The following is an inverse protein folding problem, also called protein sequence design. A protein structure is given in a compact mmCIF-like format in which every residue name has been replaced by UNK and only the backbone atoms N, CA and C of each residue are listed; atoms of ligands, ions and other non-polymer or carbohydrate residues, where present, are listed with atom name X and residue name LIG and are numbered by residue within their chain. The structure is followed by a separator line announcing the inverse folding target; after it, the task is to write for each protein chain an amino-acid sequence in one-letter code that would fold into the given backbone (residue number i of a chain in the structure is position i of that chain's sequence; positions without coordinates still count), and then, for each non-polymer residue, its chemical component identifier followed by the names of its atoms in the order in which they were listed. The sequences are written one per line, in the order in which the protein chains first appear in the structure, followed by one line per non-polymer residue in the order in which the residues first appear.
data_IF_644674039118
#
_entry.id   IF_644674039118
#
_cell.length_a   1.000
_cell.length_b   1.000
_cell.length_c   1.000
_cell.angle_alpha   90.00
_cell.angle_beta   90.00
_cell.angle_gamma   90.00
#
_symmetry.space_group_name_H-M   'P 1'
#
loop_
_entity.id
_entity.type
_entity.pdbx_description
1 polymer ?
#
# COMPACT_ATOMS: atom_id res chain seq x y z
N UNK A 1 -7.98 -18.70 0.34
CA UNK A 1 -7.18 -19.96 1.30
C UNK A 1 -6.71 -20.70 0.09
N UNK A 2 -5.46 -21.71 0.16
CA UNK A 2 -4.82 -22.86 -0.16
C UNK A 2 -5.67 -23.78 0.76
N UNK A 3 -6.05 -24.73 -0.18
CA UNK A 3 -6.54 -26.21 0.23
C UNK A 3 -5.39 -27.17 1.16
N UNK A 4 -6.01 -28.14 1.48
CA UNK A 4 -5.01 -29.25 2.04
C UNK A 4 -3.80 -29.17 0.64
N UNK A 5 -2.64 -29.15 1.22
CA UNK A 5 -1.14 -29.17 0.06
C UNK A 5 -0.96 -28.27 -0.64
N UNK A 6 -1.95 -27.08 -0.60
CA UNK A 6 -1.61 -26.24 -1.42
C UNK A 6 -0.73 -24.95 -0.54
N UNK A 7 -0.27 -23.97 -0.99
CA UNK A 7 0.82 -22.87 -0.01
C UNK A 7 0.03 -21.13 -0.50
N UNK A 8 0.68 -20.19 0.13
CA UNK A 8 0.18 -18.98 -0.63
C UNK A 8 1.44 -18.82 -1.60
N UNK A 9 0.95 -18.38 -2.59
CA UNK A 9 1.35 -17.95 -4.18
C UNK A 9 1.93 -16.23 -3.92
N UNK A 10 2.74 -15.68 -4.67
CA UNK A 10 3.05 -14.56 -5.52
C UNK A 10 2.87 -14.71 -6.89
N UNK A 11 1.66 -13.57 -7.57
CA UNK A 11 1.85 -13.61 -8.80
C UNK A 11 2.20 -12.35 -9.20
N UNK A 12 2.86 -12.17 -10.45
CA UNK A 12 3.48 -10.79 -11.19
C UNK A 12 2.58 -10.78 -12.19
N UNK A 13 1.55 -9.36 -12.23
CA UNK A 13 0.91 -8.87 -13.12
C UNK A 13 1.93 -8.75 -14.56
N UNK A 14 1.27 -9.14 -15.58
CA UNK A 14 1.76 -9.33 -16.79
C UNK A 14 1.04 -8.56 -18.08
N UNK A 15 0.32 -7.84 -17.74
CA UNK A 15 -0.76 -6.77 -18.41
C UNK A 15 -2.64 -7.63 -19.19
N UNK A 16 -3.09 -6.60 -19.15
CA UNK A 16 -4.19 -7.42 -19.51
C UNK A 16 -5.12 -8.42 -18.40
N UNK A 17 -5.26 -9.72 -18.78
CA UNK A 17 -5.49 -10.41 -17.98
C UNK A 17 -4.33 -11.81 -17.40
N UNK A 18 -3.34 -11.30 -17.77
CA UNK A 18 -2.13 -12.18 -17.54
C UNK A 18 -1.47 -12.31 -16.30
N UNK A 19 -1.14 -13.28 -15.77
CA UNK A 19 -0.80 -13.25 -14.28
C UNK A 19 0.99 -14.21 -14.76
N UNK A 20 1.79 -14.04 -14.39
CA UNK A 20 3.07 -14.49 -14.34
C UNK A 20 2.86 -15.58 -12.81
N UNK A 21 3.08 -16.89 -12.15
CA UNK A 21 3.34 -17.56 -11.34
C UNK A 21 4.88 -17.31 -10.64
N UNK A 22 5.24 -16.26 -9.26
CA UNK A 22 6.67 -16.38 -8.92
C UNK A 22 6.80 -17.20 -8.08
N UNK A 23 5.91 -18.50 -7.83
CA UNK A 23 5.83 -19.65 -6.89
C UNK A 23 5.64 -19.24 -5.71
N UNK A 24 5.93 -20.07 -4.93
CA UNK A 24 5.49 -20.10 -2.95
C UNK A 24 6.47 -20.03 -2.60
N UNK A 25 6.55 -18.68 -1.40
CA UNK A 25 8.13 -18.37 -1.01
C UNK A 25 8.17 -19.77 0.18
N UNK A 26 6.89 -20.16 0.90
CA UNK A 26 6.71 -21.22 1.99
C UNK A 26 5.59 -22.24 1.80
N UNK A 27 5.39 -22.81 2.84
CA UNK A 27 4.77 -23.90 2.68
C UNK A 27 3.48 -23.09 3.52
N UNK A 28 2.89 -22.17 4.20
CA UNK A 28 2.06 -21.46 4.76
C UNK A 28 0.81 -21.23 4.01
N UNK A 29 0.16 -20.60 4.45
CA UNK A 29 -1.15 -20.64 3.56
C UNK A 29 -1.67 -19.39 2.80
N UNK A 30 -0.58 -18.47 2.88
CA UNK A 30 -0.74 -17.08 2.92
C UNK A 30 0.59 -16.52 2.70
N UNK A 31 0.83 -15.66 1.53
CA UNK A 31 1.33 -14.28 1.78
C UNK A 31 1.09 -13.16 2.34
N UNK A 32 1.36 -12.75 3.17
CA UNK A 32 0.30 -11.25 3.81
C UNK A 32 0.76 -9.80 3.84
N UNK A 33 2.42 -9.79 3.44
CA UNK A 33 3.08 -8.81 3.37
C UNK A 33 3.64 -8.62 2.20
N UNK A 34 4.58 -7.53 1.01
CA UNK A 34 5.20 -7.68 0.37
C UNK A 34 5.56 -6.15 0.55
N UNK A 35 7.31 -6.35 0.14
CA UNK A 35 7.82 -5.02 0.30
C UNK A 35 9.18 -5.05 -0.63
N UNK A 36 9.47 -3.68 -0.96
CA UNK A 36 10.65 -3.59 -1.94
C UNK A 36 11.61 -3.33 -0.94
N UNK A 37 12.89 -3.55 -1.26
CA UNK A 37 14.22 -3.21 0.18
C UNK A 37 15.61 -3.51 -1.23
N UNK A 38 16.39 -2.92 -1.28
CA UNK A 38 17.39 -2.75 -1.85
C UNK A 38 17.29 -3.39 -3.68
N UNK A 39 16.12 -2.54 -3.95
CA UNK A 39 15.73 -3.55 -5.73
C UNK A 39 15.30 -4.62 -5.37
N UNK A 40 14.89 -5.57 -4.43
CA UNK A 40 14.16 -6.91 -4.86
C UNK A 40 13.17 -6.83 -3.93
N UNK A 41 12.05 -7.22 -4.39
CA UNK A 41 10.93 -8.00 -3.48
C UNK A 41 11.11 -8.92 -2.41
N UNK A 42 10.62 -8.70 -1.19
CA UNK A 42 10.45 -9.27 0.02
C UNK A 42 9.23 -9.54 0.14
N UNK A 43 8.69 -11.09 0.56
CA UNK A 43 7.46 -11.80 1.06
C UNK A 43 7.53 -11.91 2.35
N UNK A 44 6.29 -11.69 3.11
CA UNK A 44 6.27 -12.51 4.70
C UNK A 44 5.03 -13.49 4.42
N UNK A 45 5.36 -14.49 4.86
CA UNK A 45 4.48 -15.86 4.95
C UNK A 45 4.14 -16.00 6.29
N UNK A 46 2.57 -16.59 6.46
CA UNK A 46 1.50 -16.08 7.37
C UNK A 46 0.99 -17.42 7.30
N UNK A 47 0.19 -18.00 8.32
CA UNK A 47 -0.95 -18.75 8.76
C UNK A 47 -2.00 -17.98 9.18
N UNK A 48 -2.96 -17.73 7.88
CA UNK A 48 -4.07 -17.12 8.11
C UNK A 48 -5.34 -17.90 8.51
N UNK A 49 -6.18 -18.40 9.92
CA UNK A 49 -7.07 -18.97 9.84
C UNK A 49 -8.21 -19.02 9.19
N UNK A 50 -9.18 -18.21 8.60
CA UNK A 50 -10.35 -18.17 8.10
C UNK A 50 -11.56 -17.12 9.72
N UNK A 51 -11.00 -18.31 10.71
CA UNK A 51 -11.98 -18.23 11.95
C UNK A 51 -12.21 -16.77 11.97
N UNK A 52 -11.31 -16.01 12.35
CA UNK A 52 -11.87 -14.56 12.34
C UNK A 52 -12.59 -13.76 11.29
N UNK A 53 -12.71 -13.93 10.23
CA UNK A 53 -13.25 -14.12 9.10
C UNK A 53 -14.95 -14.46 9.07
N UNK A 54 -15.31 -15.34 10.13
CA UNK A 54 -16.27 -16.09 9.81
C UNK A 54 -16.44 -16.58 8.47
N UNK A 55 -14.82 -17.34 8.53
CA UNK A 55 -14.93 -18.08 7.28
C UNK A 55 -14.43 -19.74 8.13
N UNK A 56 -14.90 -21.04 7.51
CA UNK A 56 -13.83 -21.96 7.82
C UNK A 56 -12.91 -22.27 8.10
N UNK A 57 -12.25 -22.79 9.14
CA UNK A 57 -10.93 -23.04 9.33
C UNK A 57 -10.26 -23.76 8.44
N UNK A 58 -8.98 -23.26 8.43
CA UNK A 58 -7.63 -23.57 6.92
C UNK A 58 -7.32 -24.85 6.95
N UNK A 59 -7.92 -25.53 6.11
CA UNK A 59 -7.29 -27.36 6.22
C UNK A 59 -5.86 -26.73 6.54
N UNK A 60 -4.60 -26.35 5.52
CA UNK A 60 -3.03 -25.83 5.50
C UNK A 60 -2.80 -25.15 7.07
N UNK A 61 -2.39 -26.25 7.82
CA UNK A 61 -2.14 -25.69 9.13
C UNK A 61 -0.38 -25.29 9.23
N UNK A 62 0.45 -24.91 7.78
CA UNK A 62 1.81 -25.02 8.30
C UNK A 62 2.06 -23.28 8.87
N UNK A 63 2.63 -22.98 9.72
CA UNK A 63 3.06 -22.14 10.34
C UNK A 63 3.71 -21.17 9.30
N UNK A 64 3.66 -19.91 9.52
CA UNK A 64 4.04 -18.28 9.03
C UNK A 64 5.18 -17.88 9.58
N UNK A 65 5.36 -16.68 9.93
CA UNK A 65 6.23 -15.61 10.40
C UNK A 65 7.65 -15.79 9.81
N UNK A 66 7.88 -16.38 8.40
CA UNK A 66 9.20 -15.82 7.96
C UNK A 66 9.20 -15.08 6.68
N UNK A 67 10.24 -14.51 5.99
CA UNK A 67 10.41 -13.51 5.44
C UNK A 67 11.53 -14.32 4.12
N UNK A 68 10.96 -13.81 3.32
CA UNK A 68 11.65 -14.38 2.01
C UNK A 68 11.88 -13.47 0.89
N UNK A 69 13.36 -13.60 0.02
CA UNK A 69 13.49 -12.25 -1.01
C UNK A 69 13.29 -13.26 -2.46
N UNK A 70 12.92 -12.43 -2.90
CA UNK A 70 12.52 -13.30 -4.49
C UNK A 70 13.75 -12.93 -5.22
N UNK A 71 14.56 -13.85 -6.40
CA UNK A 71 15.23 -13.83 -7.26
C UNK A 71 14.87 -14.14 -8.21
N UNK A 72 13.91 -14.19 -8.80
CA UNK A 72 12.96 -14.69 -9.93
C UNK A 72 12.95 -16.06 -10.36
N UNK A 73 12.23 -16.45 -11.25
CA UNK A 73 11.88 -17.69 -11.84
C UNK A 73 11.69 -18.78 -10.71
N UNK A 74 10.20 -18.41 -9.72
CA UNK A 74 9.99 -18.89 -8.85
C UNK A 74 10.84 -19.34 -7.65
N UNK A 75 11.81 -18.89 -8.02
CA UNK A 75 13.12 -18.80 -6.67
C UNK A 75 13.04 -17.69 -5.36
N UNK A 76 12.84 -18.26 -4.56
CA UNK A 76 12.64 -17.32 -3.11
C UNK A 76 14.04 -18.27 -2.25
N UNK A 77 14.61 -17.06 -1.63
CA UNK A 77 16.14 -17.02 -0.65
C UNK A 77 15.14 -16.77 0.86
N UNK A 78 15.17 -17.71 1.95
CA UNK A 78 14.92 -17.42 2.94
C UNK A 78 15.89 -16.80 3.57
N UNK A 79 15.17 -15.66 4.02
CA UNK A 79 15.38 -14.75 5.23
C UNK A 79 15.42 -14.35 6.78
N UNK A 80 15.16 -16.18 6.92
CA UNK A 80 15.05 -15.83 8.29
C UNK A 80 13.08 -16.04 9.14
N UNK A 81 13.24 -16.30 10.27
CA UNK A 81 12.18 -16.54 10.96
C UNK A 81 11.78 -15.36 11.87
N UNK A 82 10.86 -15.02 11.78
CA UNK A 82 10.54 -13.82 12.89
C UNK A 82 10.23 -14.21 14.29
N UNK A 83 11.22 -14.05 14.90
CA UNK A 83 10.64 -14.85 16.77
C UNK A 83 9.62 -15.85 16.35
N UNK A 84 8.93 -16.36 17.51
CA UNK A 84 8.03 -17.65 17.34
C UNK A 84 6.33 -17.15 16.97
N UNK A 85 6.43 -16.30 16.14
CA UNK A 85 4.93 -15.98 15.67
C UNK A 85 4.76 -16.63 14.06
N UNK A 86 3.12 -16.75 14.24
CA UNK A 86 3.13 -17.30 12.77
C UNK A 86 2.73 -16.24 11.40
N UNK A 87 2.57 -15.14 11.44
CA UNK A 87 2.02 -14.31 10.64
C UNK A 87 3.24 -12.88 11.00
N UNK A 88 3.27 -12.25 9.29
CA UNK A 88 4.49 -11.39 8.84
C UNK A 88 3.03 -10.31 8.58
N UNK A 89 2.69 -9.27 9.07
CA UNK A 89 1.31 -8.40 8.21
C UNK A 89 2.01 -7.22 7.68
N UNK A 90 3.16 -6.63 7.79
CA UNK A 90 3.72 -5.48 7.26
C UNK A 90 5.25 -5.80 7.10
N UNK A 91 5.55 -4.93 5.68
CA UNK A 91 7.36 -5.33 5.71
C UNK A 91 7.50 -3.54 4.72
N UNK A 92 8.18 -2.82 5.51
CA UNK A 92 8.85 -1.59 5.15
C UNK A 92 10.09 -1.46 4.70
N UNK A 93 10.61 -0.37 3.61
CA UNK A 93 11.93 -0.13 3.99
C UNK A 93 12.21 1.13 4.49
N UNK A 94 12.72 1.66 5.75
CA UNK A 94 12.90 2.71 6.53
C UNK A 94 14.67 3.04 6.91
N UNK A 95 14.71 4.24 7.06
CA UNK A 95 16.47 4.52 6.86
C UNK A 95 17.49 3.65 6.06
N UNK A 96 16.97 2.89 5.38
CA UNK A 96 17.89 2.46 4.11
C UNK A 96 18.04 0.58 4.69
N UNK A 97 16.85 0.55 6.41
CA UNK A 97 16.91 -1.10 6.68
C UNK A 97 15.12 -1.70 5.87
N UNK A 98 15.34 -2.67 6.28
CA UNK A 98 13.97 -3.65 5.98
C UNK A 98 13.64 -3.59 7.68
N UNK A 99 12.11 -3.56 8.02
CA UNK A 99 11.13 -3.43 8.87
C UNK A 99 10.34 -4.29 8.40
N UNK A 100 9.67 -5.49 9.58
CA UNK A 100 8.25 -6.29 9.33
C UNK A 100 7.72 -6.33 10.52
N UNK A 101 6.25 -6.25 10.79
CA UNK A 101 5.42 -6.50 12.00
C UNK A 101 4.59 -7.67 11.51
N UNK A 102 4.70 -8.03 12.82
CA UNK A 102 3.96 -9.29 13.57
C UNK A 102 2.58 -9.37 14.12
N UNK A 103 1.99 -10.30 14.20
CA UNK A 103 0.82 -10.25 15.08
C UNK A 103 0.33 -11.65 15.72
N UNK A 104 -0.30 -10.87 16.52
CA UNK A 104 -0.94 -12.37 17.60
C UNK A 104 -2.46 -13.25 15.63
N UNK A 105 -1.81 -13.76 15.57
CA UNK A 105 -2.98 -15.07 14.86
C UNK A 105 -3.30 -16.08 15.56
N UNK A 106 -4.37 -16.87 15.37
CA UNK A 106 -4.75 -17.99 15.86
C UNK A 106 -3.96 -19.50 15.95
N UNK A 107 -3.51 -19.68 17.04
CA UNK A 107 -2.66 -20.48 16.81
C UNK A 107 -1.11 -20.26 17.16
N UNK A 108 -1.13 -19.22 17.19
CA UNK A 108 0.27 -18.29 17.42
C UNK A 108 1.09 -18.62 19.16
N UNK A 109 1.97 -19.57 19.41
CA UNK A 109 2.84 -19.59 20.78
C UNK A 109 2.68 -18.30 21.48
N UNK A 110 3.54 -17.54 20.42
CA UNK A 110 3.22 -16.15 21.26
C UNK A 110 2.55 -15.31 20.87
N UNK A 111 1.47 -14.60 21.40
CA UNK A 111 0.74 -13.74 20.91
C UNK A 111 1.29 -11.80 21.21
N UNK A 112 2.50 -12.18 20.63
CA UNK A 112 3.03 -10.83 20.45
C UNK A 112 3.42 -10.41 19.38
N UNK A 113 2.73 -9.12 19.08
CA UNK A 113 2.66 -8.16 18.07
C UNK A 113 4.09 -7.71 18.15
N UNK A 114 4.59 -7.52 17.04
CA UNK A 114 5.77 -6.42 17.66
C UNK A 114 6.80 -6.23 16.21
N UNK A 115 7.56 -5.58 16.24
CA UNK A 115 8.54 -4.54 15.06
C UNK A 115 9.96 -5.37 15.19
N UNK A 116 10.22 -6.36 13.99
CA UNK A 116 11.34 -6.89 13.70
C UNK A 116 12.24 -5.70 12.59
N UNK A 117 13.71 -5.53 12.30
CA UNK A 117 14.22 -5.04 11.54
C UNK A 117 15.41 -5.89 11.28
N UNK A 118 15.40 -6.29 9.74
CA UNK A 118 16.25 -7.18 9.11
C UNK A 118 17.53 -6.66 9.53
N UNK A 119 18.66 -7.47 9.95
CA UNK A 119 19.88 -7.62 10.34
C UNK A 119 20.95 -8.55 8.91
N UNK A 120 20.34 -8.60 7.74
CA UNK A 120 20.57 -9.33 7.00
C UNK A 120 20.86 -11.00 6.97
N UNK A 121 21.11 -11.57 6.39
CA UNK A 121 21.28 -13.44 6.17
C UNK A 121 19.69 -14.19 6.86
N UNK A 122 19.73 -13.87 8.10
CA UNK A 122 18.53 -15.17 8.87
C UNK A 122 17.78 -14.12 9.83
N UNK A 123 19.03 -13.25 10.03
CA UNK A 123 18.60 -12.23 11.35
C UNK A 123 17.61 -11.43 11.52
N UNK A 124 16.79 -11.23 12.68
CA UNK A 124 15.98 -10.62 12.99
C UNK A 124 15.98 -9.87 14.39
N UNK A 125 16.19 -8.55 14.36
CA UNK A 125 15.86 -7.89 15.59
C UNK A 125 14.76 -7.43 15.96
N UNK A 126 14.07 -7.35 17.56
CA UNK A 126 13.44 -6.69 18.24
C UNK A 126 13.79 -5.99 18.24
N UNK A 127 12.76 -4.81 17.84
CA UNK A 127 12.74 -2.94 17.62
C UNK A 127 11.37 -3.18 18.41
N UNK A 128 11.38 -3.02 19.62
CA UNK A 128 9.86 -2.94 20.40
C UNK A 128 8.48 -3.32 20.00
N UNK A 129 7.71 -3.46 20.77
CA UNK A 129 6.52 -3.25 20.40
C UNK A 129 5.35 -1.66 21.15
N UNK A 130 4.93 -1.44 20.62
CA UNK A 130 4.37 0.12 20.94
C UNK A 130 2.73 -0.45 22.49
N UNK A 131 2.89 -1.68 22.65
CA UNK A 131 1.54 -2.06 23.56
C UNK A 131 0.40 -2.55 22.94
N UNK A 132 0.31 -3.27 21.87
CA UNK A 132 -1.25 -3.57 21.08
C UNK A 132 -0.24 -4.14 19.46
N UNK A 133 -1.20 -4.46 18.83
CA UNK A 133 -1.38 -5.50 17.63
C UNK A 133 -0.79 -3.64 16.42
N UNK A 134 0.10 -4.14 15.56
CA UNK A 134 0.32 -3.27 14.58
C UNK A 134 -0.02 -3.89 13.30
N UNK A 135 -0.60 -3.06 12.99
CA UNK A 135 -1.33 -3.09 11.50
C UNK A 135 -0.30 -2.20 10.44
N UNK A 136 -0.61 -1.50 9.49
CA UNK A 136 0.09 -0.93 8.48
C UNK A 136 1.21 0.37 8.63
N UNK A 137 2.51 -0.58 7.90
CA UNK A 137 3.36 0.67 8.45
C UNK A 137 2.78 1.65 7.56
N UNK A 138 3.60 3.13 8.01
CA UNK A 138 3.98 4.58 7.34
C UNK A 138 5.40 4.77 7.29
N UNK A 139 6.17 5.83 6.55
CA UNK A 139 7.10 6.23 6.37
C UNK A 139 6.43 7.97 5.83
N UNK A 140 6.89 8.55 6.72
CA UNK A 140 6.58 10.17 6.61
C UNK A 140 7.38 11.06 7.08
N UNK A 141 7.76 12.10 6.39
CA UNK A 141 8.75 13.29 6.92
C UNK A 141 9.89 12.90 7.72
N UNK A 142 10.48 11.10 7.21
CA UNK A 142 11.40 11.46 7.89
C UNK A 142 11.53 10.02 8.92
N UNK A 143 10.44 9.90 9.33
CA UNK A 143 10.17 8.76 10.55
C UNK A 143 9.28 8.03 10.36
N UNK A 144 9.63 6.74 10.62
CA UNK A 144 8.82 5.01 10.72
C UNK A 144 7.31 5.32 11.65
N UNK A 145 6.26 5.38 11.21
CA UNK A 145 4.98 5.11 12.12
C UNK A 145 4.07 3.67 11.54
N UNK A 146 3.65 3.34 12.41
CA UNK A 146 2.88 2.16 12.71
C UNK A 146 1.28 2.09 12.91
N UNK A 147 -0.09 1.59 12.54
CA UNK A 147 -0.77 1.55 12.93
C UNK A 147 -1.26 0.50 14.23
N UNK A 148 -1.77 0.81 15.16
CA UNK A 148 -1.74 0.34 16.53
C UNK A 148 -2.95 -0.35 17.12
N UNK A 149 -3.42 -1.62 17.31
CA UNK A 149 -4.74 -2.11 17.89
C UNK A 149 -4.72 -2.07 19.22
N UNK A 150 -6.06 -1.93 19.61
CA UNK A 150 -6.06 -1.52 21.21
C UNK A 150 -5.81 0.08 21.21
N UNK A 151 -5.56 0.60 22.72
CA UNK A 151 -5.76 1.80 23.40
C UNK A 151 -4.91 2.74 22.27
N UNK A 152 -3.47 2.08 21.69
CA UNK A 152 -2.66 3.44 21.78
C UNK A 152 -2.79 4.28 19.92
N UNK A 153 -4.00 3.70 19.21
CA UNK A 153 -4.59 3.96 17.62
C UNK A 153 -3.28 4.16 16.81
N UNK A 154 -2.37 4.77 16.80
CA UNK A 154 -0.66 5.26 16.43
C UNK A 154 -0.23 5.60 16.86
N UNK A 155 1.30 5.30 16.30
CA UNK A 155 2.74 5.15 17.29
C UNK A 155 3.74 6.07 16.42
N UNK A 156 5.03 6.33 16.94
CA UNK A 156 6.14 6.81 15.84
C UNK A 156 7.61 5.93 16.42
N UNK A 157 8.05 5.34 16.12
CA UNK A 157 9.11 4.27 16.25
C UNK A 157 10.60 5.79 16.35
N UNK A 158 11.04 5.66 17.20
CA UNK A 158 12.00 6.22 18.08
C UNK A 158 13.88 6.39 17.68
N UNK A 159 13.98 4.77 17.22
CA UNK A 159 14.80 4.23 17.24
C UNK A 159 14.87 2.82 18.92
N UNK A 160 15.97 2.05 18.22
CA UNK A 160 15.87 0.92 19.31
C UNK A 160 14.59 0.01 19.65
N UNK A 161 14.33 0.05 20.74
CA UNK A 161 13.19 -0.73 21.00
C UNK A 161 12.16 0.36 21.33
N UNK A 162 12.29 1.96 21.12
CA UNK A 162 11.36 2.98 22.28
C UNK A 162 10.41 2.88 20.51
N UNK A 163 9.30 3.34 20.76
CA UNK A 163 8.02 3.87 20.43
C UNK A 163 7.16 4.61 21.08
N UNK A 164 6.65 5.73 20.33
CA UNK A 164 6.06 6.77 21.30
C UNK A 164 4.47 6.67 20.28
N UNK A 165 3.25 6.35 21.50
CA UNK A 165 2.40 6.65 21.19
C UNK A 165 1.92 7.88 20.47
N UNK A 166 0.87 7.97 19.44
CA UNK A 166 0.62 9.50 18.82
C UNK A 166 -0.62 9.48 19.20
N UNK A 167 -1.42 8.75 20.20
CA UNK A 167 -2.77 9.59 20.59
C UNK A 167 -3.47 8.53 20.15
N UNK A 168 -5.06 8.76 20.89
CA UNK A 168 -5.98 7.35 20.79
C UNK A 168 -7.09 8.38 19.89
N UNK A 169 -7.69 7.88 18.95
CA UNK A 169 -8.59 7.89 17.65
C UNK A 169 -10.23 8.40 18.66
N UNK A 170 -10.71 8.87 18.59
CA UNK A 170 -12.07 8.92 18.98
C UNK A 170 -13.04 7.67 18.63
N UNK A 171 -14.14 6.92 19.37
CA UNK A 171 -14.99 6.23 18.69
C UNK A 171 -14.54 4.75 18.66
N UNK A 172 -13.25 4.42 18.43
CA UNK A 172 -12.72 3.47 17.53
C UNK A 172 -11.71 3.01 18.49
N UNK A 173 -11.39 1.14 18.56
CA UNK A 173 -10.64 0.65 19.02
C UNK A 173 -9.32 0.23 18.74
N UNK A 174 -9.51 0.22 16.77
CA UNK A 174 -8.43 -0.32 16.00
C UNK A 174 -7.97 0.66 15.04
N UNK A 175 -6.72 0.94 14.46
CA UNK A 175 -6.34 1.74 13.36
C UNK A 175 -5.97 0.28 12.29
N UNK A 176 -6.24 0.25 11.11
CA UNK A 176 -6.07 -1.18 10.32
C UNK A 176 -4.93 -0.33 9.29
N UNK A 177 -5.47 0.47 8.37
CA UNK A 177 -4.55 1.44 7.25
C UNK A 177 -4.61 2.36 7.38
N UNK A 178 -2.81 2.76 6.63
CA UNK A 178 -2.97 4.11 6.51
C UNK A 178 -2.30 4.47 4.83
N UNK A 179 -2.69 5.65 4.64
CA UNK A 179 -1.74 6.37 3.45
C UNK A 179 -1.85 7.98 4.11
N UNK A 180 -0.26 8.67 3.07
CA UNK A 180 -0.31 10.09 3.08
C UNK A 180 -1.10 10.34 1.50
N UNK A 181 -1.52 11.36 2.32
CA UNK A 181 -2.51 12.00 1.33
C UNK A 181 -2.19 13.65 1.74
N UNK A 182 -1.99 14.24 0.50
CA UNK A 182 -1.43 15.92 0.31
C UNK A 182 -0.55 16.49 1.77
N UNK A 183 0.45 15.80 1.89
CA UNK A 183 1.32 15.55 3.36
C UNK A 183 0.77 15.51 4.25
N UNK A 184 -0.27 14.69 4.50
CA UNK A 184 -0.81 14.26 5.47
C UNK A 184 -1.39 13.00 5.80
N UNK A 185 -1.14 12.30 7.02
CA UNK A 185 -1.21 10.58 7.11
C UNK A 185 -2.76 11.03 7.59
N UNK A 186 -3.13 9.49 6.69
CA UNK A 186 -4.72 9.68 7.01
C UNK A 186 -4.98 7.89 7.48
N UNK A 187 -5.78 7.57 8.27
CA UNK A 187 -5.68 6.24 9.41
C UNK A 187 -7.23 5.79 9.09
N UNK A 188 -7.29 4.48 8.22
CA UNK A 188 -8.92 4.00 7.98
C UNK A 188 -8.77 3.03 9.45
N UNK A 189 -10.17 3.16 10.19
CA UNK A 189 -10.41 2.25 11.62
C UNK A 189 -11.21 1.06 11.18
N UNK A 190 -11.60 0.67 12.46
CA UNK A 190 -12.47 -0.41 12.51
C UNK A 190 -13.14 -0.23 14.58
N UNK A 191 -13.99 0.01 14.88
CA UNK A 191 -15.42 -1.14 13.63
C UNK A 191 -16.29 0.25 13.05
N UNK A 192 -15.87 1.10 13.24
CA UNK A 192 -16.82 2.67 12.48
C UNK A 192 -16.84 3.30 11.31
N UNK A 193 -15.63 2.01 10.40
CA UNK A 193 -15.46 2.44 8.88
C UNK A 193 -15.40 4.18 8.79
N UNK A 194 -14.40 5.03 9.52
CA UNK A 194 -13.83 6.21 9.52
C UNK A 194 -12.73 6.23 9.38
N UNK A 195 -12.05 7.16 8.38
CA UNK A 195 -10.71 7.71 8.20
C UNK A 195 -10.82 9.22 8.92
N UNK A 196 -9.07 8.96 9.47
CA UNK A 196 -8.87 10.16 10.54
C UNK A 196 -7.73 10.53 9.76
N UNK A 197 -7.79 11.92 9.93
CA UNK A 197 -6.49 12.65 9.41
C UNK A 197 -5.70 12.88 10.67
N UNK A 198 -4.41 12.88 10.80
CA UNK A 198 -3.89 13.27 11.93
C UNK A 198 -3.03 14.27 11.93
N UNK A 199 -3.41 15.17 12.96
CA UNK A 199 -2.87 16.70 12.86
C UNK A 199 -1.84 16.90 13.68
N UNK A 200 -0.93 15.91 14.22
CA UNK A 200 0.28 16.08 15.72
C UNK A 200 -0.67 15.16 17.02
N UNK A 201 0.19 14.88 17.82
CA UNK A 201 -0.12 14.23 18.96
C UNK A 201 -1.42 14.65 19.65
N UNK A 202 -2.07 13.26 19.87
CA UNK A 202 -3.31 13.45 20.54
C UNK A 202 -4.84 14.24 19.59
N UNK A 203 -3.90 14.66 18.17
CA UNK A 203 -5.41 15.21 17.26
C UNK A 203 -5.40 14.53 16.28
N UNK A 204 -6.72 14.04 15.87
CA UNK A 204 -7.30 13.50 14.86
C UNK A 204 -8.87 14.16 14.15
N UNK A 205 -8.34 14.60 13.29
CA UNK A 205 -10.24 15.07 12.31
C UNK A 205 -10.37 13.92 11.79
N UNK A 206 -11.89 13.90 11.72
CA UNK A 206 -12.57 12.71 10.82
C UNK A 206 -12.80 13.62 9.69
N UNK A 207 -12.65 12.34 8.65
CA UNK A 207 -12.63 12.69 7.01
C UNK A 207 -13.81 12.26 6.73
N UNK A 208 -14.59 11.62 7.49
CA UNK A 208 -16.15 10.65 7.63
C UNK A 208 -15.59 9.78 6.99
N UNK A 209 -17.21 8.75 7.25
CA UNK A 209 -17.22 7.39 7.62
C UNK A 209 -17.39 6.70 5.98
N UNK A 210 -17.13 5.85 5.32
CA UNK A 210 -17.04 4.96 4.50
C UNK A 210 -18.47 4.32 3.93
N UNK A 211 -19.36 4.97 3.87
CA UNK A 211 -21.35 4.64 4.13
C UNK A 211 -21.77 3.98 5.41
N UNK A 212 -22.03 2.48 5.34
CA UNK A 212 -22.29 1.74 6.61
C UNK A 212 -21.54 0.71 6.52
N UNK A 213 -19.38 0.91 6.35
CA UNK A 213 -19.17 -0.11 6.09
C UNK A 213 -18.09 0.04 7.87
N UNK A 214 -17.75 -1.14 8.32
CA UNK A 214 -17.32 -1.22 9.67
C UNK A 214 -15.61 -0.68 9.64
N UNK A 215 -15.13 -1.68 8.33
CA UNK A 215 -13.70 -0.95 8.51
C UNK A 215 -12.85 -0.57 7.33
N UNK A 216 -12.06 0.30 7.38
CA UNK A 216 -11.30 0.55 6.31
C UNK A 216 -10.00 0.13 5.93
N UNK A 217 -10.05 -1.04 5.37
CA UNK A 217 -8.96 -1.97 5.23
C UNK A 217 -7.96 -1.68 4.43
N UNK A 218 -7.87 -1.29 3.07
CA UNK A 218 -6.44 -0.68 2.40
C UNK A 218 -7.00 0.68 2.07
N UNK A 219 -6.05 1.26 1.85
CA UNK A 219 -5.54 3.40 1.41
C UNK A 219 -4.67 3.06 0.24
N UNK A 220 -5.34 3.90 -0.58
CA UNK A 220 -4.35 4.14 -2.21
C UNK A 220 -4.72 5.74 -2.35
N UNK A 221 -3.76 6.43 -2.90
CA UNK A 221 -3.47 8.03 -3.46
C UNK A 221 -3.53 7.29 -5.20
N UNK A 222 -4.51 7.00 -5.63
CA UNK A 222 -4.21 7.55 -7.20
C UNK A 222 -4.92 8.53 -7.77
N UNK A 223 -4.51 8.98 -9.00
CA UNK A 223 -4.92 10.00 -9.74
C UNK A 223 -5.86 11.34 -9.37
N UNK A 224 -5.07 12.02 -8.00
CA UNK A 224 -5.39 13.17 -7.23
C UNK A 224 -6.19 12.77 -6.09
N UNK A 225 -6.92 11.64 -5.77
CA UNK A 225 -7.62 11.25 -4.97
C UNK A 225 -7.08 9.97 -3.91
N UNK A 226 -7.89 9.87 -2.78
CA UNK A 226 -7.41 9.31 -1.60
C UNK A 226 -8.82 8.43 -1.73
N UNK A 227 -8.65 6.77 -1.99
CA UNK A 227 -9.42 5.83 -1.90
C UNK A 227 -9.26 5.14 -1.15
N UNK A 228 -10.28 4.45 -0.46
CA UNK A 228 -10.14 3.44 0.58
C UNK A 228 -11.33 2.46 0.48
N UNK A 229 -10.72 1.00 0.04
CA UNK A 229 -11.26 -0.41 0.56
C UNK A 229 -11.65 -1.03 2.19
N UNK A 230 -12.83 -1.59 2.19
CA UNK A 230 -14.00 -1.56 2.98
C UNK A 230 -14.56 -3.33 3.53
N UNK A 231 -14.56 -3.51 4.73
CA UNK A 231 -15.44 -4.19 4.84
C UNK A 231 -16.98 -3.91 5.99
N UNK A 232 -18.16 -4.81 5.66
CA UNK A 232 -18.18 -5.73 5.38
C UNK A 232 -18.57 -6.34 3.68
N UNK A 233 -18.78 -4.68 3.20
CA UNK A 233 -19.30 -5.02 1.91
C UNK A 233 -18.41 -5.40 0.75
N UNK A 234 -17.11 -5.11 1.18
CA UNK A 234 -16.11 -5.15 0.02
C UNK A 234 -16.20 -4.07 -0.85
N UNK A 235 -16.78 -2.63 -0.65
CA UNK A 235 -16.66 -1.74 -1.27
C UNK A 235 -15.62 -0.60 -1.51
N UNK A 236 -15.47 0.03 -2.59
CA UNK A 236 -14.41 1.04 -2.64
C UNK A 236 -15.31 2.26 -2.70
N UNK A 237 -14.35 3.33 -1.81
CA UNK A 237 -14.99 4.93 -1.98
C UNK A 237 -13.82 5.97 -2.18
N UNK A 238 -14.24 6.92 -2.81
CA UNK A 238 -13.38 8.15 -3.31
C UNK A 238 -13.50 9.09 -2.08
N UNK A 239 -12.28 9.69 -1.92
CA UNK A 239 -12.58 11.39 -1.15
C UNK A 239 -12.54 12.29 -1.83
N UNK A 240 -13.89 13.03 -2.14
CA UNK A 240 -14.42 13.93 -2.86
C UNK A 240 -13.95 15.45 -2.28
N UNK A 241 -12.77 15.37 -0.58
CA UNK A 241 -12.89 16.78 0.06
C UNK A 241 -14.28 17.13 0.61
N UNK A 242 -15.13 18.36 0.20
CA UNK A 242 -16.25 18.87 1.31
C UNK A 242 -17.04 18.00 0.85
N UNK A 243 -17.68 17.28 0.20
CA UNK A 243 -18.76 16.51 -0.95
C UNK A 243 -18.13 14.60 0.10
N UNK A 244 -17.41 14.83 0.86
CA UNK A 244 -17.43 13.70 1.86
C UNK A 244 -16.80 12.48 0.59
N UNK A 245 -17.33 10.82 1.02
CA UNK A 245 -17.11 9.60 0.34
C UNK A 245 -18.03 9.63 -0.09
N UNK A 246 -17.18 9.38 -1.97
CA UNK A 246 -18.37 8.81 -2.79
C UNK A 246 -18.24 7.36 -2.94
N UNK A 247 -18.83 6.11 -3.11
CA UNK A 247 -19.16 4.74 -3.46
C UNK A 247 -18.79 4.90 -5.06
N UNK A 248 -17.86 4.15 -5.00
CA UNK A 248 -16.74 3.37 -6.94
C UNK A 248 -17.46 2.55 -6.91
N UNK A 249 -18.28 1.48 -5.67
CA UNK A 249 -18.51 -0.04 -6.79
C UNK A 249 -18.44 -0.84 -5.49
N UNK A 250 -18.73 -2.14 -5.77
CA UNK A 250 -18.73 -3.08 -4.89
C UNK A 250 -17.87 -3.89 -5.49
N UNK A 251 -16.70 -4.90 -4.84
CA UNK A 251 -15.44 -5.33 -5.54
C UNK A 251 -15.90 -7.13 -5.75
N UNK A 252 -16.68 -7.52 -4.44
CA UNK A 252 -16.80 -8.57 -4.15
C UNK A 252 -18.11 -8.57 -3.71
N UNK A 253 -18.98 -9.62 -4.69
CA UNK A 253 -20.42 -10.06 -4.40
C UNK A 253 -20.91 -11.70 -3.80
N UNK A 254 -19.43 -12.29 -3.46
CA UNK A 254 -19.43 -13.93 -2.81
C UNK A 254 -21.03 -14.45 -1.58
N UNK A 255 -22.03 -14.82 -2.57
CA UNK A 255 -23.20 -14.80 -1.73
C UNK A 255 -22.78 -16.06 -0.21
N UNK A 256 -23.62 -15.36 0.53
CA UNK A 256 -23.47 -16.42 1.84
C UNK A 256 -22.09 -15.84 2.72
N UNK A 257 -21.63 -15.12 2.54
CA UNK A 257 -20.57 -14.63 3.20
C UNK A 257 -20.87 -13.24 3.66
N UNK A 258 -20.52 -13.28 5.60
CA UNK A 258 -20.88 -12.05 6.17
C UNK A 258 -19.90 -10.68 5.98
N UNK A 259 -18.49 -11.47 5.51
CA UNK A 259 -17.29 -10.60 5.39
C UNK A 259 -16.52 -10.71 4.46
N UNK A 260 -16.67 -9.66 3.26
CA UNK A 260 -16.65 -9.59 2.25
C UNK A 260 -15.48 -8.31 2.03
N UNK A 261 -14.40 -8.20 1.96
CA UNK A 261 -13.07 -7.29 2.14
C UNK A 261 -12.63 -7.19 0.82
N UNK A 262 -12.16 -5.51 0.49
CA UNK A 262 -11.01 -4.75 0.13
C UNK A 262 -10.01 -4.80 0.59
N UNK A 263 -9.11 -5.71 0.47
CA UNK A 263 -8.32 -6.18 1.32
C UNK A 263 -6.48 -5.62 1.48
N UNK A 264 -6.69 -5.16 0.10
CA UNK A 264 -5.28 -4.42 -0.86
C UNK A 264 -5.09 -3.78 -1.53
N UNK A 265 -4.56 -2.09 -1.58
CA UNK A 265 -4.62 -1.99 -3.03
C UNK A 265 -3.17 -1.24 -3.29
N UNK A 266 -3.04 -1.44 -4.45
CA UNK A 266 -1.63 -0.23 -5.13
C UNK A 266 -1.75 0.12 -6.32
N UNK A 267 -1.08 1.51 -6.48
CA UNK A 267 -1.11 1.73 -7.87
C UNK A 267 0.37 1.63 -8.58
N UNK A 268 -0.42 1.19 -10.13
CA UNK A 268 0.39 0.16 -10.95
C UNK A 268 0.29 0.70 -12.20
N UNK A 269 0.95 1.38 -13.24
CA UNK A 269 0.73 1.59 -14.54
C UNK A 269 -0.51 2.10 -15.03
N UNK A 270 -0.24 3.27 -14.02
CA UNK A 270 -1.40 4.14 -13.84
C UNK A 270 -2.85 4.13 -13.80
N UNK A 271 -2.71 3.12 -13.15
CA UNK A 271 -4.03 2.62 -12.74
C UNK A 271 -4.20 1.97 -10.76
N UNK A 272 -5.54 2.03 -10.66
CA UNK A 272 -5.46 1.64 -9.27
C UNK A 272 -5.99 -0.05 -8.80
N UNK A 273 -5.45 -0.87 -8.55
CA UNK A 273 -5.57 -2.38 -8.12
C UNK A 273 -5.76 -2.49 -6.71
N UNK A 274 -6.94 -3.34 -6.71
CA UNK A 274 -7.58 -3.92 -5.74
C UNK A 274 -7.76 -5.21 -5.57
N UNK A 275 -7.00 -5.80 -4.47
CA UNK A 275 -7.54 -7.29 -4.18
C UNK A 275 -8.73 -7.39 -3.05
N UNK A 276 -9.60 -8.72 -3.52
CA UNK A 276 -10.71 -8.79 -2.84
C UNK A 276 -10.96 -10.49 -1.72
N UNK A 277 -11.09 -10.14 -0.72
CA UNK A 277 -11.47 -11.55 -0.04
C UNK A 277 -12.81 -11.73 0.21
N UNK A 278 -14.01 -13.11 0.01
CA UNK A 278 -13.04 -14.47 0.10
C UNK A 278 -12.81 -14.77 -1.60
N UNK A 279 -13.42 -13.69 -2.15
CA UNK A 279 -13.16 -14.04 -4.33
C UNK A 279 -11.79 -14.02 -4.52
N UNK A 280 -10.99 -13.80 -3.72
CA UNK A 280 -9.28 -13.80 -4.49
C UNK A 280 -9.18 -12.88 -6.01
N UNK A 281 -10.10 -11.91 -5.83
CA UNK A 281 -10.27 -11.49 -7.33
C UNK A 281 -9.19 -9.88 -7.24
N UNK A 282 -8.29 -10.56 -8.56
CA UNK A 282 -8.23 -8.52 -8.88
C UNK A 282 -8.60 -7.65 -9.77
N UNK A 283 -9.10 -6.49 -8.95
CA UNK A 283 -10.03 -5.62 -10.10
C UNK A 283 -8.68 -4.06 -10.14
N UNK A 284 -8.85 -3.88 -11.39
CA UNK A 284 -8.46 -2.40 -11.63
C UNK A 284 -9.17 -1.79 -12.33
N UNK A 285 -8.78 0.22 -11.39
CA UNK A 285 -9.59 1.32 -12.10
C UNK A 285 -8.73 2.17 -12.68
N UNK A 286 -9.54 2.30 -13.91
CA UNK A 286 -8.98 3.42 -14.32
C UNK A 286 -9.72 4.78 -14.55
N UNK A 287 -9.59 5.82 -13.73
CA UNK A 287 -10.09 7.50 -13.67
C UNK A 287 -9.61 7.87 -14.15
N UNK A 288 -9.76 8.78 -15.56
CA UNK A 288 -8.64 9.42 -15.98
C UNK A 288 -7.41 8.89 -16.61
N UNK A 289 -6.81 9.92 -17.26
CA UNK A 289 -5.57 9.11 -18.22
C UNK A 289 -4.15 9.75 -17.14
N UNK A 290 -3.60 8.73 -16.61
CA UNK A 290 -2.04 8.62 -15.95
C UNK A 290 -1.03 8.09 -16.28
N UNK A 291 0.13 8.43 -16.80
CA UNK A 291 1.43 7.63 -17.05
C UNK A 291 1.85 7.91 -15.85
N UNK A 292 3.20 6.50 -15.48
CA UNK A 292 3.71 6.24 -14.04
C UNK A 292 4.78 5.61 -14.59
N UNK A 293 6.03 6.02 -14.14
CA UNK A 293 7.47 5.59 -14.01
C UNK A 293 7.20 4.28 -12.70
N UNK A 294 6.76 3.56 -12.74
CA UNK A 294 6.77 2.48 -11.79
C UNK A 294 7.89 1.66 -11.12
N UNK A 295 9.39 2.21 -10.73
CA UNK A 295 10.21 2.07 -10.91
C UNK A 295 11.01 3.10 -10.37
N UNK A 296 11.70 2.98 -9.22
CA UNK A 296 12.63 3.49 -7.79
C UNK A 296 13.53 4.60 -9.39
N UNK A 297 13.14 5.98 -9.15
CA UNK A 297 14.27 6.46 -10.06
C UNK A 297 15.89 6.63 -9.38
N UNK A 298 17.13 6.48 -10.71
CA UNK A 298 18.20 5.89 -9.96
C UNK A 298 18.73 7.17 -9.12
N UNK A 299 19.91 7.14 -8.52
CA UNK A 299 20.18 8.66 -7.53
C UNK A 299 21.38 9.21 -8.45
N UNK A 300 21.07 10.13 -7.88
CA UNK A 300 21.80 11.62 -8.53
C UNK A 300 20.72 12.68 -8.59
N UNK A 301 21.20 13.60 -9.64
CA UNK A 301 20.58 14.14 -11.08
C UNK A 301 19.93 13.47 -11.87
N UNK A 302 18.61 13.36 -12.25
CA UNK A 302 17.35 12.42 -12.86
C UNK A 302 16.69 13.69 -14.28
N UNK A 303 16.60 13.71 -15.08
CA UNK A 303 15.96 15.08 -16.02
C UNK A 303 14.38 13.74 -16.29
N UNK A 304 13.36 14.81 -15.51
CA UNK A 304 12.10 14.45 -16.49
C UNK A 304 11.39 14.96 -16.86
N UNK A 305 10.42 14.58 -17.80
CA UNK A 305 9.59 15.27 -18.65
C UNK A 305 8.34 14.74 -18.73
N UNK A 306 7.43 15.33 -18.59
CA UNK A 306 5.81 15.15 -18.37
C UNK A 306 5.01 15.62 -19.58
N UNK A 307 5.01 15.19 -20.54
CA UNK A 307 4.18 15.85 -21.63
C UNK A 307 2.09 15.29 -21.40
N UNK A 308 1.81 16.42 -21.53
CA UNK A 308 0.19 15.98 -22.57
C UNK A 308 0.22 16.71 -23.71
N UNK A 309 0.37 15.98 -24.59
CA UNK A 309 -0.21 16.10 -25.81
C UNK A 309 -1.75 16.08 -26.25
N UNK A 310 -2.33 16.58 -27.37
CA UNK A 310 -3.99 16.26 -27.71
C UNK A 310 -4.62 15.25 -26.93
N UNK A 311 -4.10 13.60 -27.47
CA UNK A 311 -4.83 12.49 -27.15
C UNK A 311 -4.06 11.60 -25.81
N UNK A 312 -2.39 11.92 -25.74
CA UNK A 312 -2.66 10.99 -25.17
C UNK A 312 -1.23 11.57 -24.05
N UNK A 313 -0.87 11.12 -23.13
CA UNK A 313 0.28 11.53 -22.10
C UNK A 313 1.41 10.43 -22.59
N UNK A 314 2.66 11.71 -21.88
CA UNK A 314 3.84 10.79 -22.31
C UNK A 314 5.10 10.95 -21.13
N UNK A 315 5.40 10.12 -20.48
CA UNK A 315 6.72 10.41 -19.45
C UNK A 315 8.19 9.94 -20.07
N UNK A 316 9.04 10.81 -20.03
CA UNK A 316 10.07 10.46 -20.02
C UNK A 316 11.29 10.50 -18.81
N UNK A 317 11.94 9.83 -18.61
CA UNK A 317 13.23 9.54 -17.54
C UNK A 317 14.35 10.00 -18.61
N UNK A 318 15.23 11.23 -18.12
CA UNK A 318 16.87 10.90 -18.75
C UNK A 318 16.21 10.75 -20.48
N UNK A 319 15.48 11.38 -21.04
CA UNK A 319 15.50 11.43 -22.50
C UNK A 319 15.10 10.21 -23.12
N UNK A 320 14.79 9.30 -22.09
CA UNK A 320 13.84 7.79 -22.93
C UNK A 320 12.64 7.46 -22.39
N UNK A 321 11.62 7.43 -23.01
CA UNK A 321 10.31 7.38 -22.58
C UNK A 321 9.75 6.24 -21.59
N UNK A 322 9.43 6.65 -20.96
CA UNK A 322 9.07 5.70 -19.84
C UNK A 322 7.74 4.92 -19.75
N UNK A 323 6.84 6.03 -19.90
CA UNK A 323 5.96 5.44 -20.39
C UNK A 323 4.66 6.40 -21.50
N UNK A 324 3.42 5.64 -21.48
CA UNK A 324 2.51 6.36 -22.36
C UNK A 324 1.12 5.95 -22.10
N UNK A 325 0.26 6.86 -22.23
CA UNK A 325 -0.97 6.45 -21.99
C UNK A 325 -1.81 5.70 -22.79
N UNK A 326 -2.49 5.05 -23.40
CA UNK A 326 -3.96 4.73 -24.34
C UNK A 326 -4.09 6.53 -25.02
N UNK A 327 -4.42 6.26 -25.87
CA UNK A 327 -4.96 7.90 -26.44
C UNK A 327 -6.49 7.33 -26.21
N UNK A 328 -6.65 9.13 -25.80
CA UNK A 328 -8.19 9.48 -25.31
C UNK A 328 -8.64 10.64 -26.34
N UNK A 329 -10.17 10.99 -25.95
CA UNK A 329 -10.73 12.03 -26.48
C UNK A 329 -10.39 13.12 -25.45
N UNK A 330 -9.78 14.56 -25.67
CA UNK A 330 -10.12 15.32 -25.29
C UNK A 330 -11.08 16.18 -24.38
N UNK A 331 -11.90 16.42 -25.80
CA UNK A 331 -13.58 16.65 -25.35
C UNK A 331 -14.30 15.85 -24.04
N UNK A 332 -13.66 15.02 -23.75
CA UNK A 332 -13.89 13.70 -22.52
C UNK A 332 -13.95 14.27 -20.78
N UNK A 333 -13.25 15.49 -21.20
CA UNK A 333 -12.43 15.65 -19.58
C UNK A 333 -12.54 17.42 -19.49
N UNK A 334 -13.47 17.30 -18.74
CA UNK A 334 -13.19 18.87 -18.30
C UNK A 334 -12.08 18.93 -17.54
N UNK A 335 -11.03 19.75 -17.24
CA UNK A 335 -9.52 19.99 -16.93
C UNK A 335 -9.94 21.22 -16.21
N UNK A 336 -10.85 22.26 -16.13
CA UNK A 336 -10.92 23.61 -15.97
C UNK A 336 -11.09 23.85 -14.61
N UNK A 337 -10.08 24.27 -14.17
CA UNK A 337 -10.38 24.31 -12.21
C UNK A 337 -9.28 25.44 -11.43
N UNK A 338 -9.71 26.03 -10.25
CA UNK A 338 -9.32 27.40 -10.04
C UNK A 338 -8.20 26.34 -8.87
N UNK A 339 -7.96 25.22 -9.38
CA UNK A 339 -6.17 24.85 -8.13
C UNK A 339 -5.13 25.35 -8.83
N UNK A 340 -4.20 25.64 -8.05
CA UNK A 340 -3.16 25.70 -8.34
C UNK A 340 -1.89 25.12 -8.94
N UNK A 341 -1.39 25.14 -10.14
CA UNK A 341 0.00 24.27 -10.15
C UNK A 341 0.96 23.83 -9.21
N UNK A 342 0.92 22.58 -9.06
CA UNK A 342 1.83 22.65 -8.13
C UNK A 342 3.25 22.04 -8.17
N UNK A 343 4.39 22.42 -8.06
CA UNK A 343 5.64 21.57 -8.28
C UNK A 343 6.40 21.72 -7.13
N UNK A 344 7.06 20.47 -6.87
CA UNK A 344 7.82 20.00 -5.53
C UNK A 344 6.78 19.73 -4.28
N UNK A 345 5.59 19.55 -4.88
CA UNK A 345 4.63 18.84 -3.59
C UNK A 345 3.24 18.76 -4.82
N UNK A 346 2.71 16.81 -4.25
CA UNK A 346 2.30 16.47 -4.77
C UNK A 346 0.61 15.84 -4.44
N UNK A 347 0.11 14.55 -4.59
CA UNK A 347 -0.83 14.26 -3.87
C UNK A 347 -0.25 13.02 -3.06
N UNK A 348 0.76 13.52 -2.73
CA UNK A 348 1.05 12.25 -1.44
C UNK A 348 1.80 13.24 -0.81
N UNK A 349 2.69 13.55 -0.57
CA UNK A 349 3.35 14.52 0.23
C UNK A 349 4.68 15.75 -1.00
N UNK A 350 5.41 16.51 -0.08
CA UNK A 350 6.58 17.17 -0.84
C UNK A 350 7.30 16.30 -1.52
N UNK A 351 7.94 16.76 -2.82
CA UNK A 351 9.23 16.26 -2.85
C UNK A 351 10.92 16.15 -2.28
N UNK A 352 11.24 15.17 -1.68
CA UNK A 352 12.36 15.57 -0.97
C UNK A 352 13.57 14.96 -1.35
N UNK A 353 13.83 16.05 -2.12
CA UNK A 353 15.09 16.01 -2.70
C UNK A 353 15.11 17.56 -3.26
N UNK A 354 16.25 17.86 -4.44
CA UNK A 354 16.06 19.49 -4.84
C UNK A 354 15.74 19.06 -6.24
N UNK A 355 15.33 20.32 -6.68
CA UNK A 355 14.91 20.81 -8.31
C UNK A 355 15.68 22.11 -8.75
N UNK A 356 16.47 21.64 -10.02
CA UNK A 356 16.66 22.75 -10.74
C UNK A 356 16.21 22.56 -12.20
N UNK A 357 16.39 23.87 -12.88
CA UNK A 357 16.40 24.04 -14.60
C UNK A 357 14.95 23.95 -14.89
N UNK A 358 13.96 24.49 -14.15
CA UNK A 358 12.34 24.13 -14.29
C UNK A 358 12.15 24.55 -15.74
N UNK A 359 11.11 24.15 -16.64
CA UNK A 359 10.47 24.64 -17.86
C UNK A 359 9.29 23.89 -17.63
N UNK A 360 8.72 25.05 -18.58
CA UNK A 360 6.92 25.18 -18.83
C UNK A 360 7.15 25.87 -20.02
N UNK A 361 6.41 24.57 -20.57
CA UNK A 361 6.38 25.09 -22.60
C UNK A 361 4.73 24.95 -22.29
N UNK A 362 4.73 25.80 -23.73
CA UNK A 362 2.93 26.13 -24.57
C UNK A 362 2.42 25.10 -25.16
N UNK A 363 3.12 24.07 -25.15
CA UNK A 363 2.72 22.76 -26.35
C UNK A 363 3.48 21.64 -25.88
N UNK A 364 3.25 20.64 -26.64
CA UNK A 364 3.60 19.30 -26.47
C UNK A 364 4.96 19.37 -26.66
N UNK A 365 5.26 18.68 -26.50
CA UNK A 365 7.21 18.54 -26.95
C UNK A 365 7.08 17.17 -27.94
N UNK A 366 7.84 16.98 -28.87
CA UNK A 366 8.29 15.96 -29.72
C UNK A 366 9.06 15.07 -28.49
N UNK A 367 9.09 13.87 -29.28
CA UNK A 367 10.19 12.83 -28.85
C UNK A 367 11.88 13.57 -28.85
N UNK A 368 12.07 14.26 -30.11
CA UNK A 368 13.42 14.92 -30.26
C UNK A 368 13.78 15.83 -29.16
N UNK A 369 12.78 16.79 -29.00
CA UNK A 369 12.61 17.68 -27.95
C UNK A 369 12.89 17.70 -26.71
N UNK A 370 12.13 16.52 -26.21
CA UNK A 370 12.20 15.85 -24.56
C UNK A 370 12.86 15.00 -24.37
N UNK A 371 13.82 14.26 -25.53
CA UNK A 371 15.27 13.57 -25.46
C UNK A 371 16.30 14.81 -25.59
N UNK A 372 16.27 15.70 -25.95
CA UNK A 372 17.21 16.80 -26.21
C UNK A 372 17.36 17.79 -25.34
N UNK A 373 16.06 18.26 -24.51
CA UNK A 373 15.77 18.60 -23.27
C UNK A 373 17.00 17.96 -22.01
N UNK A 374 17.28 16.74 -21.99
CA UNK A 374 17.61 15.43 -21.08
C UNK A 374 19.56 15.93 -21.02
N UNK A 375 19.94 16.60 -22.37
CA UNK A 375 21.09 17.18 -22.14
C UNK A 375 21.99 18.22 -21.70
#
# INVERSE_FOLDING_TARGET
EPQEGQAGHVYRYAGEKKWIDCGSPDRCNAVSALGEHDGKLYAGGSFYSGRGSAQPVSPNKHPGGRVFRYEGNKRWVDCGKIGDVYTVTGLVTYAGRLYATTCDSYGCPTRTAACYRYDGDKKWTFVGDPGGRLGAFVVHNGALHATVFGKQGFARYEGGEKWTPLGVLPNTGQTYSAAVYQGQICLGTWPTGTVFRFDGANRFTSMGRLGEEQEVMAMAVYNGKLYGGTLPLGEVYRYDGAAGWTNTGQLDTTPDVRYRRVWSMAVYDGKLFAGTLPSGRVHALQAGQAVSHNKKLLAGWRHLVAVRDVDHLRLYVDGELVARSTNFDPAAFDLSNGQPLKIGFGTHDYFKGRMRDLKIYRGALSAAEASEAAR
#
